data_IF_959075456971
#
_entry.id   IF_959075456971
#
_cell.length_a   1.000
_cell.length_b   1.000
_cell.length_c   1.000
_cell.angle_alpha   90.00
_cell.angle_beta   90.00
_cell.angle_gamma   90.00
#
_symmetry.space_group_name_H-M   'P 1'
#
loop_
_entity.id
_entity.type
_entity.pdbx_description
1 polymer ?
#
# COMPACT_ATOMS: atom_id res chain seq x y z
N UNK A 1 -13.51 -32.21 22.09
CA UNK A 1 -13.24 -30.95 21.99
C UNK A 1 -12.36 -30.50 20.70
N UNK A 2 -13.22 -29.29 19.78
CA UNK A 2 -13.44 -28.93 18.65
C UNK A 2 -12.15 -27.93 18.51
N UNK A 3 -10.81 -28.57 18.28
CA UNK A 3 -9.91 -27.84 17.25
C UNK A 3 -10.37 -26.49 16.43
N UNK A 4 -10.72 -25.17 16.72
CA UNK A 4 -10.91 -24.10 15.94
C UNK A 4 -9.80 -23.82 15.00
N UNK A 5 -9.49 -24.60 13.92
CA UNK A 5 -8.78 -23.59 13.43
C UNK A 5 -9.37 -22.34 12.61
N UNK A 6 -8.51 -20.98 12.53
CA UNK A 6 -9.17 -19.71 12.55
C UNK A 6 -9.05 -19.57 11.50
N UNK A 7 -10.14 -19.08 11.18
CA UNK A 7 -10.33 -19.14 9.20
C UNK A 7 -9.79 -18.40 8.58
N UNK A 8 -8.66 -17.40 8.97
CA UNK A 8 -7.72 -16.68 8.27
C UNK A 8 -7.05 -16.67 7.11
N UNK A 9 -6.83 -18.00 6.66
CA UNK A 9 -5.64 -18.20 5.88
C UNK A 9 -6.33 -18.60 4.68
N UNK A 10 -6.78 -17.15 3.78
CA UNK A 10 -7.17 -17.18 2.75
C UNK A 10 -6.67 -18.49 1.89
N UNK A 11 -6.73 -19.08 0.97
CA UNK A 11 -6.03 -19.91 0.23
C UNK A 11 -6.04 -19.46 -1.10
N UNK A 12 -5.34 -18.10 -1.06
CA UNK A 12 -5.72 -17.13 -2.08
C UNK A 12 -4.51 -17.00 -3.03
N UNK A 13 -4.40 -17.05 -4.34
CA UNK A 13 -2.91 -16.92 -5.00
C UNK A 13 -2.59 -15.85 -4.67
N UNK A 14 -1.43 -15.28 -3.98
CA UNK A 14 -0.76 -14.45 -3.43
C UNK A 14 0.51 -14.27 -4.62
N UNK A 15 0.35 -15.35 -5.54
CA UNK A 15 2.08 -14.81 -6.56
C UNK A 15 0.89 -14.07 -8.03
N UNK A 16 -0.75 -14.01 -7.90
CA UNK A 16 -1.09 -13.75 -8.76
C UNK A 16 -1.28 -11.79 -8.38
N UNK A 17 -1.53 -11.57 -7.49
CA UNK A 17 -1.64 -10.27 -6.65
C UNK A 17 0.25 -9.57 -6.60
N UNK A 18 1.16 -10.36 -6.80
CA UNK A 18 2.34 -9.94 -7.20
C UNK A 18 3.04 -9.16 -8.39
N UNK A 19 1.95 -9.88 -9.76
CA UNK A 19 2.56 -10.07 -10.85
C UNK A 19 2.06 -8.76 -11.72
N UNK A 20 1.59 -7.99 -11.34
CA UNK A 20 1.01 -6.13 -11.23
C UNK A 20 1.92 -5.26 -11.47
N UNK A 21 3.38 -5.65 -10.36
CA UNK A 21 3.93 -4.50 -10.37
C UNK A 21 5.10 -4.83 -10.79
N UNK A 22 5.36 -5.72 -11.23
CA UNK A 22 7.30 -6.44 -11.86
C UNK A 22 7.66 -5.43 -13.42
N UNK A 23 8.00 -4.55 -13.23
CA UNK A 23 8.74 -3.51 -13.97
C UNK A 23 10.06 -3.27 -14.06
N UNK A 24 11.16 -3.48 -15.00
CA UNK A 24 12.89 -3.85 -14.86
C UNK A 24 13.01 -1.79 -14.55
N UNK A 25 14.20 -2.13 -13.79
CA UNK A 25 14.78 -1.21 -13.38
C UNK A 25 15.37 0.09 -14.37
N UNK A 26 14.94 1.55 -14.49
CA UNK A 26 15.93 1.92 -14.40
C UNK A 26 16.01 3.24 -13.46
N UNK A 27 17.83 3.54 -13.53
CA UNK A 27 18.16 4.41 -12.31
C UNK A 27 17.81 6.30 -12.35
N UNK A 28 17.09 6.08 -11.03
CA UNK A 28 16.47 7.69 -11.30
C UNK A 28 16.70 8.05 -9.57
N UNK A 29 17.44 9.21 -9.58
CA UNK A 29 18.11 9.62 -8.57
C UNK A 29 16.70 11.04 -7.97
N UNK A 30 16.54 10.55 -6.13
CA UNK A 30 14.67 11.14 -5.83
C UNK A 30 15.56 12.28 -5.04
N UNK A 31 14.73 13.49 -5.14
CA UNK A 31 14.08 14.55 -4.14
C UNK A 31 13.10 14.90 -4.15
N UNK A 32 12.66 14.99 -3.03
CA UNK A 32 10.87 15.55 -2.86
C UNK A 32 11.29 17.39 -3.28
N UNK A 33 10.06 17.66 -4.01
CA UNK A 33 10.00 19.19 -3.97
C UNK A 33 9.26 19.65 -3.24
N UNK A 34 10.02 20.33 -2.16
CA UNK A 34 9.02 20.95 -1.25
C UNK A 34 7.45 21.94 -1.62
N UNK A 35 6.97 21.30 -1.87
CA UNK A 35 5.35 21.84 -2.47
C UNK A 35 4.35 21.63 -1.11
N UNK A 36 3.67 22.76 -1.02
CA UNK A 36 2.72 23.10 -0.33
C UNK A 36 1.31 22.14 -1.16
N UNK A 37 0.39 21.26 0.16
CA UNK A 37 -0.53 20.83 -0.31
C UNK A 37 -1.57 21.64 -0.63
N UNK A 38 -1.74 22.08 -1.99
CA UNK A 38 -2.99 22.62 -2.63
C UNK A 38 -3.89 21.24 -3.10
N UNK A 39 -5.23 21.17 -2.02
CA UNK A 39 -6.24 20.22 -2.67
C UNK A 39 -6.69 20.94 -3.27
N UNK A 40 -7.22 20.43 -4.21
CA UNK A 40 -8.25 20.97 -5.24
C UNK A 40 -9.42 20.19 -4.42
N UNK A 41 -10.27 21.40 -3.76
CA UNK A 41 -11.95 21.13 -3.36
C UNK A 41 -12.81 21.37 -4.72
N UNK A 42 -12.49 20.27 -5.39
CA UNK A 42 -13.77 19.53 -6.31
C UNK A 42 -12.96 18.24 -6.95
N UNK A 43 -13.03 17.35 -6.47
CA UNK A 43 -13.57 15.95 -6.73
C UNK A 43 -14.69 14.94 -6.73
N UNK A 44 -15.70 14.70 -7.65
CA UNK A 44 -16.88 15.17 -7.58
C UNK A 44 -17.68 13.80 -6.69
N UNK A 45 -18.90 13.69 -6.06
CA UNK A 45 -19.42 13.02 -4.80
C UNK A 45 -20.19 12.08 -5.31
N UNK A 46 -19.60 11.26 -6.24
CA UNK A 46 -20.43 9.43 -5.62
C UNK A 46 -19.71 8.33 -5.52
N UNK A 47 -18.56 8.55 -5.21
CA UNK A 47 -17.78 7.95 -4.38
C UNK A 47 -18.03 6.98 -2.98
N UNK A 48 -18.51 5.65 -2.84
CA UNK A 48 -18.32 5.30 -0.83
C UNK A 48 -17.34 6.07 -0.45
N UNK A 49 -17.72 7.06 0.66
CA UNK A 49 -17.14 7.63 1.70
C UNK A 49 -16.30 6.68 2.24
N UNK A 50 -14.90 6.49 2.92
CA UNK A 50 -14.49 5.73 3.70
C UNK A 50 -13.67 4.69 3.17
N UNK A 51 -13.43 4.19 1.73
CA UNK A 51 -12.85 3.20 1.13
C UNK A 51 -11.20 3.95 0.68
N UNK A 52 -10.09 2.93 1.37
CA UNK A 52 -9.00 3.48 0.91
C UNK A 52 -8.56 3.56 -0.84
N UNK A 53 -7.90 4.72 -1.00
CA UNK A 53 -7.79 4.81 -2.32
C UNK A 53 -6.63 5.60 -2.48
N UNK A 54 -5.82 5.72 -3.73
CA UNK A 54 -4.36 6.03 -3.66
C UNK A 54 -5.03 7.47 -4.59
N UNK A 55 -4.79 8.68 -4.50
CA UNK A 55 -5.01 9.75 -5.06
C UNK A 55 -4.82 9.60 -6.44
N UNK A 56 -5.14 10.17 -7.81
CA UNK A 56 -5.00 9.89 -9.12
C UNK A 56 -3.74 10.44 -9.51
N UNK A 57 -3.27 11.95 -8.71
CA UNK A 57 -2.18 12.67 -8.84
C UNK A 57 -0.85 12.02 -8.07
N UNK A 58 -1.02 11.25 -7.36
CA UNK A 58 -0.29 10.29 -6.60
C UNK A 58 0.32 8.89 -7.42
N UNK A 59 1.21 8.84 -7.93
CA UNK A 59 2.45 7.75 -8.90
C UNK A 59 3.18 6.82 -8.06
N UNK A 60 3.15 6.07 -7.58
CA UNK A 60 3.93 4.98 -7.21
C UNK A 60 5.71 5.12 -7.99
N UNK A 61 6.06 5.72 -6.83
CA UNK A 61 7.75 5.30 -7.61
C UNK A 61 7.97 3.42 -7.68
N UNK A 62 9.53 3.42 -8.53
CA UNK A 62 9.40 2.26 -8.65
C UNK A 62 9.90 1.24 -7.87
N UNK A 63 10.66 1.87 -6.66
CA UNK A 63 11.09 1.01 -5.60
C UNK A 63 9.97 0.80 -4.77
N UNK A 64 8.75 2.16 -4.34
CA UNK A 64 7.64 1.56 -4.11
C UNK A 64 6.46 0.36 -4.29
N UNK A 65 6.62 0.14 -5.68
CA UNK A 65 6.06 -0.68 -6.61
C UNK A 65 6.66 -1.94 -6.45
N UNK A 66 8.08 -1.86 -6.10
CA UNK A 66 8.86 -3.36 -5.56
C UNK A 66 8.62 -3.67 -4.37
N UNK A 67 8.77 -2.67 -3.34
CA UNK A 67 8.11 -3.10 -2.14
C UNK A 67 6.73 -3.46 -1.64
N UNK A 68 5.57 -3.21 -2.49
CA UNK A 68 4.40 -3.36 -2.47
C UNK A 68 4.23 -5.21 -3.01
N UNK A 69 5.16 -5.32 -4.06
CA UNK A 69 5.41 -6.88 -4.85
C UNK A 69 5.56 -7.42 -3.80
N UNK A 70 7.15 -7.15 -3.17
CA UNK A 70 7.86 -8.09 -2.24
C UNK A 70 6.58 -8.57 -1.07
N UNK A 71 6.08 -7.69 -0.59
CA UNK A 71 5.13 -7.62 0.98
C UNK A 71 3.92 -8.79 0.45
N UNK A 72 3.74 -8.25 -0.89
CA UNK A 72 2.75 -9.57 -1.25
C UNK A 72 3.22 -10.94 -1.27
N UNK A 73 4.34 -11.06 -2.16
CA UNK A 73 4.93 -12.27 -2.64
C UNK A 73 5.53 -12.45 -1.31
N UNK A 74 5.75 -12.26 -0.33
CA UNK A 74 5.76 -12.76 1.21
C UNK A 74 4.21 -13.11 1.81
N UNK A 75 3.49 -13.02 1.44
CA UNK A 75 1.97 -13.46 2.15
C UNK A 75 1.53 -11.99 2.79
N UNK A 76 1.62 -11.18 2.69
CA UNK A 76 1.30 -9.83 3.40
C UNK A 76 1.98 -10.05 4.81
N UNK A 77 3.31 -10.61 5.09
CA UNK A 77 3.98 -10.43 6.70
C UNK A 77 5.29 -10.06 5.88
N UNK A 78 6.28 -9.55 7.22
CA UNK A 78 7.39 -8.97 7.23
C UNK A 78 7.61 -7.31 7.44
N UNK A 79 8.43 -7.26 7.33
CA UNK A 79 8.93 -4.89 7.56
C UNK A 79 9.47 -5.08 6.35
N UNK A 80 8.61 -3.39 6.32
CA UNK A 80 9.47 -2.97 4.93
C UNK A 80 10.68 -1.48 5.59
N UNK A 81 11.84 -2.00 5.04
CA UNK A 81 13.03 -1.23 5.71
C UNK A 81 13.20 -0.45 4.37
N UNK A 82 13.20 1.14 5.11
CA UNK A 82 13.03 1.76 4.23
C UNK A 82 13.77 3.21 4.48
N UNK A 83 14.86 4.40 3.38
CA UNK A 83 15.37 5.02 3.86
C UNK A 83 14.22 6.61 4.28
N UNK A 84 14.74 7.27 4.75
CA UNK A 84 13.89 8.68 5.27
C UNK A 84 13.61 9.69 3.88
N UNK A 85 12.46 10.10 3.86
CA UNK A 85 12.20 10.90 2.39
C UNK A 85 11.72 9.62 1.45
N UNK A 86 11.69 8.40 1.46
CA UNK A 86 11.64 7.31 0.46
C UNK A 86 10.07 7.35 0.08
N UNK A 87 9.07 8.14 0.89
CA UNK A 87 7.59 7.99 1.14
C UNK A 87 7.51 6.32 1.42
N UNK A 88 8.16 6.11 3.16
CA UNK A 88 6.85 5.08 3.52
C UNK A 88 5.83 5.44 3.72
N UNK A 89 4.72 6.32 4.35
CA UNK A 89 3.51 6.28 4.35
C UNK A 89 2.83 6.14 3.29
N UNK A 90 3.18 6.64 2.41
CA UNK A 90 2.96 6.47 0.98
C UNK A 90 2.55 4.78 0.15
N UNK A 91 3.69 4.07 0.45
CA UNK A 91 4.30 2.99 0.39
C UNK A 91 3.14 1.76 1.46
N UNK A 92 2.85 2.23 2.30
CA UNK A 92 1.79 1.63 3.59
C UNK A 92 0.76 1.75 3.28
N UNK A 93 -0.20 3.31 2.67
CA UNK A 93 -1.52 3.32 2.18
C UNK A 93 -1.66 2.54 0.97
N UNK A 94 -0.41 2.56 -0.02
CA UNK A 94 -0.46 1.64 -1.12
C UNK A 94 -1.26 0.44 -0.68
N UNK A 95 -0.13 -0.30 0.28
CA UNK A 95 -0.35 -1.90 0.57
C UNK A 95 -1.82 -1.65 1.77
N UNK A 96 -2.28 -0.86 2.26
CA UNK A 96 -3.92 -0.93 2.63
C UNK A 96 -4.63 -0.99 1.65
N UNK A 97 -4.84 0.17 0.46
CA UNK A 97 -5.66 0.44 -0.09
C UNK A 97 -5.77 -1.11 -0.72
N UNK A 98 -4.35 -2.06 -1.61
CA UNK A 98 -4.51 -3.46 -2.12
C UNK A 98 -4.79 -4.16 -1.67
N UNK A 99 -4.97 -3.98 0.15
CA UNK A 99 -5.28 -5.22 0.96
C UNK A 99 -6.62 -5.13 0.71
N UNK A 100 -7.56 -4.01 0.89
CA UNK A 100 -8.86 -3.46 0.72
C UNK A 100 -9.50 -4.24 -0.34
N UNK A 101 -9.11 -3.54 -1.63
CA UNK A 101 -9.17 -4.18 -2.90
C UNK A 101 -9.48 -5.52 -3.43
N UNK A 102 -8.38 -6.25 -2.35
CA UNK A 102 -7.89 -8.09 -2.79
C UNK A 102 -8.53 -8.67 -1.89
N UNK A 103 -8.95 -8.48 -0.70
CA UNK A 103 -9.41 -9.53 0.20
C UNK A 103 -10.04 -8.67 1.44
N UNK A 104 -10.61 -7.40 1.18
CA UNK A 104 -12.00 -6.81 2.41
C UNK A 104 -10.85 -6.53 3.43
N UNK A 105 -10.03 -5.55 3.82
CA UNK A 105 -9.41 -5.32 5.01
C UNK A 105 -10.37 -4.76 5.91
N UNK A 106 -10.68 -5.02 6.86
CA UNK A 106 -11.81 -4.76 8.30
C UNK A 106 -10.97 -3.81 8.82
N UNK A 107 -9.84 -3.77 8.93
CA UNK A 107 -9.10 -3.01 10.35
C UNK A 107 -7.35 -2.81 9.49
N UNK A 108 -7.02 -1.34 9.97
CA UNK A 108 -6.13 -0.83 9.47
C UNK A 108 -5.56 -0.89 10.70
N UNK A 109 -4.27 -1.04 11.52
CA UNK A 109 -4.21 -0.43 12.79
C UNK A 109 -2.44 0.55 12.31
N UNK A 110 -3.11 1.71 12.85
CA UNK A 110 -0.88 2.61 12.51
C UNK A 110 -0.52 3.16 13.83
N UNK A 111 0.34 2.91 13.97
CA UNK A 111 0.93 3.16 15.26
C UNK A 111 1.94 4.27 15.40
N UNK A 112 2.14 5.53 15.18
CA UNK A 112 2.92 6.54 15.71
C UNK A 112 3.60 6.73 17.07
N UNK A 113 4.93 6.77 17.48
CA UNK A 113 5.09 7.45 18.54
C UNK A 113 4.82 8.67 18.96
N UNK A 114 4.25 9.43 19.38
CA UNK A 114 4.37 10.81 19.72
C UNK A 114 5.12 11.61 21.11
N UNK A 115 6.01 12.93 20.25
CA UNK A 115 6.90 13.46 21.22
C UNK A 115 6.30 14.56 21.21
#
# INVERSE_FOLDING_TARGET
MRNKKFPFVLSGNWGSLAGGYYQPSRNIKVAESGGAYQLPISFETNLPKGCPRIPADIQLRQYQRQAVANWFAHRGRGTLKMATGSGKTITALAIATELYQKIGLQVLLVVCPYR
#
